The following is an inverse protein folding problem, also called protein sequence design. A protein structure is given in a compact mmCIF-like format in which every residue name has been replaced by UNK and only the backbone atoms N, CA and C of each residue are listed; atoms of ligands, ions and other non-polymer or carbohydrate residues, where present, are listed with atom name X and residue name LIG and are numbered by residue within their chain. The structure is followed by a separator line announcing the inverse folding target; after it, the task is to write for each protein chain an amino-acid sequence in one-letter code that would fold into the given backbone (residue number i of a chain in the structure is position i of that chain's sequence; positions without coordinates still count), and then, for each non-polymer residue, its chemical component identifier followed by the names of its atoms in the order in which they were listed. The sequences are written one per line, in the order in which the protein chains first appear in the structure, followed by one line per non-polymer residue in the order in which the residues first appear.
data_IF_609729235371
#
_entry.id   IF_609729235371
#
_cell.length_a   1.000
_cell.length_b   1.000
_cell.length_c   1.000
_cell.angle_alpha   90.00
_cell.angle_beta   90.00
_cell.angle_gamma   90.00
#
_symmetry.space_group_name_H-M   'P 1'
#
loop_
_entity.id
_entity.type
_entity.pdbx_description
1 polymer ?
#
# COMPACT_ATOMS: atom_id res chain seq x y z
N UNK A 1 35.81 51.46 -32.27
CA UNK A 1 35.73 49.62 -31.86
C UNK A 1 36.54 48.85 -31.09
N UNK A 2 37.17 49.04 -30.11
CA UNK A 2 37.99 48.29 -29.42
C UNK A 2 38.48 48.25 -27.78
N UNK A 3 37.71 48.67 -26.84
CA UNK A 3 37.88 49.09 -25.60
C UNK A 3 37.02 48.25 -24.34
N UNK A 4 35.81 48.04 -24.87
CA UNK A 4 34.50 47.13 -24.69
C UNK A 4 34.75 46.03 -24.31
N UNK A 5 35.94 45.22 -24.42
CA UNK A 5 35.95 43.51 -24.45
C UNK A 5 36.94 43.27 -23.14
N UNK A 6 37.76 44.07 -22.64
CA UNK A 6 38.73 43.83 -21.73
C UNK A 6 38.52 43.57 -19.87
N UNK A 7 36.36 43.92 -20.10
CA UNK A 7 36.25 43.79 -18.65
C UNK A 7 35.52 43.24 -18.15
N UNK A 8 35.13 42.19 -19.16
CA UNK A 8 34.15 40.55 -18.84
C UNK A 8 35.04 39.57 -18.82
N UNK A 9 36.39 39.45 -18.99
CA UNK A 9 37.10 38.71 -18.00
C UNK A 9 37.51 38.47 -17.27
N UNK A 10 37.35 39.63 -16.26
CA UNK A 10 38.33 39.78 -14.95
C UNK A 10 37.21 39.30 -14.38
N UNK A 11 35.58 39.13 -14.57
CA UNK A 11 34.56 38.68 -13.28
C UNK A 11 34.43 37.06 -13.40
N UNK A 12 35.00 36.55 -14.40
CA UNK A 12 34.88 34.56 -14.40
C UNK A 12 36.28 34.12 -13.45
N UNK A 13 37.05 35.01 -13.09
CA UNK A 13 38.39 34.26 -12.47
C UNK A 13 38.31 34.89 -11.07
N UNK A 14 37.89 35.73 -10.68
CA UNK A 14 37.59 36.17 -9.40
C UNK A 14 36.33 35.25 -8.19
N UNK A 15 35.33 34.80 -8.94
CA UNK A 15 34.51 34.32 -8.62
C UNK A 15 35.20 32.08 -8.53
N UNK A 16 35.32 31.80 -9.28
CA UNK A 16 36.68 30.41 -9.57
C UNK A 16 37.51 30.61 -8.03
N UNK A 17 37.63 31.38 -7.32
CA UNK A 17 38.69 31.41 -6.47
C UNK A 17 38.06 31.12 -4.74
N UNK A 18 36.71 31.53 -4.92
CA UNK A 18 36.35 31.58 -3.75
C UNK A 18 35.54 30.50 -3.73
N UNK A 19 35.43 29.44 -4.47
CA UNK A 19 34.35 28.29 -4.27
C UNK A 19 35.45 27.04 -3.97
N UNK A 20 37.14 27.41 -3.66
CA UNK A 20 37.97 26.36 -2.97
C UNK A 20 38.57 26.40 -1.92
N UNK A 21 37.78 27.79 -1.12
CA UNK A 21 38.51 28.14 0.45
C UNK A 21 37.20 28.05 1.57
N UNK A 22 36.47 27.08 1.36
CA UNK A 22 35.69 26.26 2.31
C UNK A 22 35.14 25.21 2.58
N UNK A 23 36.60 23.97 1.95
CA UNK A 23 36.24 23.04 2.72
C UNK A 23 37.09 22.62 3.65
N UNK A 24 38.07 23.10 4.38
CA UNK A 24 38.82 22.96 4.95
C UNK A 24 38.76 23.59 6.57
N UNK A 25 37.61 23.52 7.51
CA UNK A 25 37.57 23.62 8.74
C UNK A 25 36.35 22.99 9.74
N UNK A 26 36.07 22.03 9.22
CA UNK A 26 35.35 21.55 10.86
C UNK A 26 35.45 20.02 10.49
N UNK A 27 36.78 19.32 11.17
CA UNK A 27 36.86 17.90 11.26
C UNK A 27 37.37 18.30 12.82
N UNK A 28 36.69 18.26 14.16
CA UNK A 28 36.66 18.21 15.32
C UNK A 28 36.94 16.56 15.57
N UNK A 29 37.71 16.26 16.11
CA UNK A 29 38.20 14.92 17.01
C UNK A 29 37.84 15.11 17.96
N UNK A 30 36.66 13.99 18.47
CA UNK A 30 36.07 14.28 19.45
C UNK A 30 36.71 13.14 20.31
N UNK A 31 37.91 13.51 21.45
CA UNK A 31 38.64 12.84 22.08
C UNK A 31 37.69 12.36 22.84
N UNK A 32 37.77 10.65 22.70
CA UNK A 32 37.33 9.75 23.79
C UNK A 32 37.86 9.80 24.65
N UNK A 33 37.83 9.51 25.93
CA UNK A 33 38.53 9.15 27.34
C UNK A 33 38.10 8.11 27.70
N UNK A 34 38.35 6.40 27.37
CA UNK A 34 38.21 5.48 28.19
C UNK A 34 38.48 5.48 29.94
N UNK A 35 37.48 5.37 30.89
CA UNK A 35 37.87 5.46 31.99
C UNK A 35 37.78 3.50 32.19
N UNK A 36 38.60 2.81 31.84
CA UNK A 36 39.16 1.55 32.49
C UNK A 36 39.07 1.96 33.91
N UNK A 37 38.27 0.92 34.75
CA UNK A 37 38.38 0.78 35.85
C UNK A 37 38.12 -0.72 36.40
N UNK A 38 39.09 -1.66 36.33
CA UNK A 38 39.04 -3.20 36.73
C UNK A 38 38.06 -3.48 38.08
N UNK A 39 37.37 -4.11 38.06
CA UNK A 39 37.13 -5.03 39.19
C UNK A 39 36.46 -6.53 39.44
N UNK A 40 37.29 -7.15 39.51
CA UNK A 40 37.08 -8.19 39.74
C UNK A 40 35.84 -9.38 39.24
N UNK A 41 36.20 -10.61 38.88
CA UNK A 41 35.74 -11.65 38.87
C UNK A 41 34.75 -12.48 40.26
N UNK A 42 33.86 -12.59 40.29
CA UNK A 42 33.68 -13.35 40.80
C UNK A 42 31.81 -14.13 39.96
N UNK A 43 32.21 -15.34 40.46
CA UNK A 43 31.24 -16.24 39.95
C UNK A 43 30.44 -17.13 40.47
N UNK A 44 29.05 -16.65 40.25
CA UNK A 44 27.97 -17.21 41.34
C UNK A 44 26.74 -17.57 40.00
N UNK A 45 26.96 -18.60 39.71
CA UNK A 45 25.36 -19.60 38.95
C UNK A 45 24.21 -19.37 39.76
N UNK A 46 23.32 -18.69 39.73
CA UNK A 46 21.75 -18.66 39.84
C UNK A 46 20.96 -18.62 39.70
N UNK A 47 19.88 -19.35 38.73
CA UNK A 47 18.86 -19.29 38.22
C UNK A 47 17.76 -18.48 38.63
N UNK A 48 17.16 -17.41 38.10
CA UNK A 48 15.99 -16.88 38.50
C UNK A 48 15.22 -16.30 37.11
N UNK A 49 14.21 -16.79 36.60
CA UNK A 49 13.46 -16.70 35.80
C UNK A 49 12.59 -15.14 36.24
N UNK A 50 12.84 -14.06 35.58
CA UNK A 50 12.06 -12.58 36.02
C UNK A 50 11.04 -12.81 34.88
N UNK A 51 10.17 -12.90 34.86
CA UNK A 51 8.80 -12.02 34.06
C UNK A 51 9.29 -10.53 33.71
N UNK A 52 9.47 -10.60 32.81
CA UNK A 52 9.44 -9.23 31.88
C UNK A 52 8.08 -8.92 31.15
N UNK A 53 7.09 -7.84 31.65
CA UNK A 53 6.58 -7.21 31.24
C UNK A 53 6.91 -6.49 30.55
N UNK A 54 6.46 -6.77 29.08
CA UNK A 54 6.68 -5.87 27.86
C UNK A 54 5.32 -4.79 28.25
N UNK A 55 5.35 -3.65 28.52
CA UNK A 55 4.31 -2.79 28.35
C UNK A 55 4.72 -1.86 27.11
N UNK A 56 4.02 -2.42 26.12
CA UNK A 56 3.95 -1.53 24.82
C UNK A 56 3.32 -0.40 25.03
N UNK A 57 3.72 0.83 25.16
CA UNK A 57 3.10 1.74 25.06
C UNK A 57 2.70 2.09 23.40
N UNK A 58 1.63 1.94 22.79
CA UNK A 58 0.86 1.89 21.72
C UNK A 58 0.72 3.26 21.44
N UNK A 59 2.53 4.04 20.96
CA UNK A 59 1.97 5.88 20.46
C UNK A 59 1.51 5.23 19.22
N UNK A 60 -0.05 5.16 18.94
CA UNK A 60 -0.66 5.17 17.36
C UNK A 60 0.28 6.17 16.46
N UNK A 61 0.45 6.46 15.64
CA UNK A 61 0.25 7.29 14.54
C UNK A 61 -0.71 7.91 14.04
N UNK A 62 -0.43 9.19 13.86
CA UNK A 62 -1.59 9.82 13.31
C UNK A 62 -2.82 8.87 12.43
N UNK A 63 -1.97 8.34 11.54
CA UNK A 63 -2.67 7.43 10.38
C UNK A 63 -3.81 6.25 11.61
N UNK A 64 -3.30 5.81 12.23
CA UNK A 64 -3.95 4.96 13.21
C UNK A 64 -5.01 5.82 13.68
N UNK A 65 -4.83 6.96 14.53
CA UNK A 65 -6.19 7.50 14.89
C UNK A 65 -7.29 8.03 14.04
N UNK A 66 -6.54 8.07 12.94
CA UNK A 66 -7.83 8.33 11.27
C UNK A 66 -8.41 6.93 11.28
N UNK A 67 -7.86 6.18 11.03
CA UNK A 67 -8.19 4.87 11.18
C UNK A 67 -8.69 4.48 12.26
N UNK A 68 -8.78 4.69 13.39
CA UNK A 68 -9.54 4.08 14.31
C UNK A 68 -10.74 4.98 14.66
N UNK A 69 -10.89 6.65 14.18
CA UNK A 69 -11.81 7.28 14.21
C UNK A 69 -13.06 6.74 13.07
N UNK A 70 -12.50 6.58 12.01
CA UNK A 70 -13.29 6.06 10.99
C UNK A 70 -13.99 4.51 11.03
N UNK A 71 -13.45 3.88 12.18
CA UNK A 71 -13.98 2.41 12.78
C UNK A 71 -14.82 2.73 13.92
N UNK A 72 -14.71 4.20 14.36
CA UNK A 72 -16.04 4.85 15.01
C UNK A 72 -17.09 5.55 14.91
N UNK A 73 -16.71 5.66 13.69
CA UNK A 73 -18.02 6.29 12.50
C UNK A 73 -18.05 5.03 12.20
N UNK A 74 -19.08 4.61 12.53
CA UNK A 74 -19.93 3.16 11.81
C UNK A 74 -20.51 3.84 10.39
N UNK A 75 -20.15 2.60 9.28
CA UNK A 75 -20.71 2.49 7.96
C UNK A 75 -21.96 2.17 8.31
N UNK A 76 -23.01 3.27 8.85
CA UNK A 76 -24.47 3.62 8.89
C UNK A 76 -24.33 4.78 7.64
N UNK A 77 -25.42 3.82 6.33
CA UNK A 77 -25.78 4.90 5.16
C UNK A 77 -24.53 4.93 4.19
N UNK A 78 -24.17 4.25 3.10
CA UNK A 78 -23.98 4.36 1.93
C UNK A 78 -24.91 3.13 1.62
N UNK A 79 -26.32 2.97 1.35
CA UNK A 79 -27.42 3.17 0.65
C UNK A 79 -27.29 2.71 -0.66
N UNK A 80 -25.89 1.96 -1.33
CA UNK A 80 -25.75 1.99 -2.97
C UNK A 80 -27.23 0.84 -3.46
N UNK A 81 -28.14 1.56 -3.36
CA UNK A 81 -29.15 0.88 -3.97
C UNK A 81 -29.12 0.15 -5.00
N UNK A 82 -28.59 -1.24 -4.97
CA UNK A 82 -28.23 -2.12 -6.35
C UNK A 82 -29.90 -2.95 -5.62
N UNK A 83 -30.86 -2.73 -6.69
CA UNK A 83 -31.82 -3.33 -6.64
C UNK A 83 -31.82 -4.26 -7.95
N UNK A 84 -31.71 -5.42 -7.66
CA UNK A 84 -31.27 -6.71 -8.82
C UNK A 84 -32.87 -7.35 -9.60
N UNK A 85 -33.66 -6.49 -9.46
CA UNK A 85 -35.06 -6.83 -10.23
C UNK A 85 -35.99 -5.80 -10.43
N UNK A 86 -35.42 -4.61 -11.22
CA UNK A 86 -36.02 -3.36 -11.87
C UNK A 86 -36.10 -3.67 -13.24
N UNK A 87 -36.27 -4.49 -14.16
CA UNK A 87 -36.29 -5.59 -15.00
C UNK A 87 -36.82 -6.89 -15.22
N UNK A 88 -37.77 -7.08 -14.50
CA UNK A 88 -38.41 -8.39 -14.69
C UNK A 88 -39.84 -8.68 -14.56
N UNK A 89 -41.05 -7.79 -14.96
CA UNK A 89 -42.01 -8.01 -15.11
C UNK A 89 -42.41 -9.77 -15.07
N UNK A 90 -43.42 -10.29 -14.19
CA UNK A 90 -44.65 -11.25 -14.41
C UNK A 90 -43.83 -12.90 -14.71
N UNK A 91 -43.48 -13.41 -13.92
CA UNK A 91 -44.60 -14.66 -13.48
C UNK A 91 -44.03 -15.76 -12.31
N UNK A 92 -44.48 -15.87 -11.63
CA UNK A 92 -44.59 -16.87 -10.29
C UNK A 92 -44.19 -18.51 -10.98
N UNK A 93 -42.87 -19.13 -10.68
CA UNK A 93 -43.33 -20.68 -10.46
C UNK A 93 -42.16 -20.82 -9.44
N UNK A 94 -42.78 -22.01 -8.67
CA UNK A 94 -41.99 -22.75 -7.95
C UNK A 94 -41.26 -24.10 -8.68
N UNK A 95 -40.03 -24.07 -8.75
CA UNK A 95 -38.61 -24.62 -9.62
C UNK A 95 -37.22 -24.73 -9.14
N UNK A 96 -37.18 -25.76 -8.27
CA UNK A 96 -35.72 -26.65 -8.21
C UNK A 96 -35.00 -26.53 -9.37
N UNK A 97 -33.99 -25.47 -9.70
CA UNK A 97 -33.63 -25.87 -10.72
C UNK A 97 -31.70 -25.41 -10.72
N UNK A 98 -30.88 -26.97 -10.77
CA UNK A 98 -29.46 -27.00 -10.69
C UNK A 98 -28.75 -26.31 -11.71
N UNK A 99 -28.74 -24.94 -11.83
CA UNK A 99 -27.94 -23.93 -12.71
C UNK A 99 -26.64 -24.13 -12.73
N UNK A 100 -25.57 -25.17 -13.51
CA UNK A 100 -24.92 -25.12 -13.92
C UNK A 100 -24.33 -23.38 -14.72
N UNK A 101 -23.44 -22.82 -14.12
CA UNK A 101 -23.00 -22.19 -14.53
C UNK A 101 -23.21 -21.33 -16.09
N UNK A 102 -24.06 -20.31 -15.99
CA UNK A 102 -24.36 -19.41 -16.89
C UNK A 102 -23.21 -18.23 -17.05
N UNK A 103 -22.45 -18.57 -17.88
CA UNK A 103 -21.20 -17.47 -18.29
C UNK A 103 -22.30 -16.61 -18.76
N UNK A 104 -22.64 -15.19 -18.12
CA UNK A 104 -23.28 -13.74 -18.65
C UNK A 104 -21.91 -12.94 -18.53
N UNK A 105 -20.96 -12.53 -19.95
CA UNK A 105 -20.39 -11.56 -19.80
C UNK A 105 -21.06 -10.39 -19.74
N UNK A 106 -20.73 -9.30 -18.39
CA UNK A 106 -21.69 -8.42 -18.74
C UNK A 106 -21.42 -7.34 -17.21
N UNK A 107 -20.32 -6.76 -16.78
CA UNK A 107 -20.16 -6.06 -15.67
C UNK A 107 -20.07 -6.23 -14.25
N UNK A 108 -19.75 -7.86 -14.36
CA UNK A 108 -20.15 -8.61 -12.58
C UNK A 108 -18.88 -9.32 -12.41
N UNK A 109 -17.14 -8.56 -13.03
CA UNK A 109 -16.20 -9.69 -12.30
C UNK A 109 -15.86 -8.53 -11.02
N UNK A 110 -15.81 -7.49 -11.05
CA UNK A 110 -15.55 -6.49 -9.76
C UNK A 110 -15.90 -7.17 -8.72
N UNK A 111 -17.41 -7.36 -8.54
CA UNK A 111 -17.94 -7.77 -7.56
C UNK A 111 -17.56 -9.15 -6.53
N UNK A 112 -16.93 -10.23 -7.57
CA UNK A 112 -16.81 -11.26 -7.29
C UNK A 112 -15.42 -11.01 -6.66
N UNK A 113 -14.64 -10.17 -7.18
CA UNK A 113 -12.79 -9.81 -6.82
C UNK A 113 -13.45 -9.24 -5.46
N UNK A 114 -14.20 -8.09 -4.87
CA UNK A 114 -14.03 -7.36 -3.88
C UNK A 114 -14.92 -8.76 -2.74
N UNK A 115 -15.80 -9.15 -3.11
CA UNK A 115 -16.08 -10.05 -1.80
C UNK A 115 -15.30 -11.45 -1.60
N UNK A 116 -14.68 -11.63 -2.75
CA UNK A 116 -13.55 -12.88 -2.29
C UNK A 116 -12.27 -12.42 -1.49
N UNK A 117 -11.79 -10.63 -1.75
CA UNK A 117 -10.77 -10.28 -0.97
C UNK A 117 -11.21 -10.03 0.80
N UNK A 118 -12.52 -9.33 0.43
CA UNK A 118 -12.88 -9.44 1.99
C UNK A 118 -13.17 -10.48 2.88
N UNK A 119 -12.81 -11.25 2.50
CA UNK A 119 -13.16 -13.24 3.15
C UNK A 119 -11.95 -12.91 3.76
N UNK A 120 -11.00 -12.14 3.61
CA UNK A 120 -9.70 -12.64 3.75
C UNK A 120 -9.28 -11.37 4.85
N UNK A 121 -10.16 -10.47 5.41
CA UNK A 121 -9.96 -9.01 5.68
C UNK A 121 -9.66 -8.97 7.36
N UNK A 122 -7.88 -8.82 7.61
CA UNK A 122 -7.31 -8.84 9.11
C UNK A 122 -6.44 -10.17 9.05
N UNK A 123 -6.44 -10.86 8.51
CA UNK A 123 -5.81 -12.21 8.13
C UNK A 123 -4.61 -11.58 7.22
N UNK A 124 -3.54 -13.08 7.21
CA UNK A 124 -2.89 -12.98 5.69
C UNK A 124 -2.73 -14.78 5.63
N UNK A 125 -3.27 -14.63 4.27
CA UNK A 125 -4.05 -16.29 3.99
C UNK A 125 -2.60 -16.71 2.45
N UNK A 126 -1.62 -15.77 2.65
CA UNK A 126 0.12 -16.31 2.26
C UNK A 126 0.86 -17.05 3.14
N UNK A 127 1.05 -16.51 4.26
CA UNK A 127 1.57 -17.25 4.84
C UNK A 127 2.97 -16.81 5.10
N UNK A 128 3.25 -15.70 4.20
CA UNK A 128 4.23 -14.90 4.23
C UNK A 128 4.60 -13.72 5.27
N UNK A 129 6.28 -13.63 5.38
CA UNK A 129 6.22 -11.89 6.00
C UNK A 129 5.93 -10.48 5.70
N UNK A 130 6.70 -10.90 4.57
CA UNK A 130 6.78 -9.66 3.42
C UNK A 130 6.44 -10.05 2.08
N UNK A 131 6.04 -8.60 1.21
CA UNK A 131 6.49 -8.57 0.32
C UNK A 131 5.33 -9.60 -0.58
N UNK A 132 4.20 -9.52 0.26
CA UNK A 132 3.07 -10.17 -0.38
C UNK A 132 1.70 -9.58 -0.72
N UNK A 133 1.69 -8.65 -0.97
CA UNK A 133 0.68 -7.91 -1.79
C UNK A 133 -0.10 -8.50 -3.25
N UNK A 134 1.20 -8.29 -4.07
CA UNK A 134 0.65 -9.28 -5.41
C UNK A 134 0.15 -10.74 -5.39
N UNK A 135 1.11 -11.51 -4.27
CA UNK A 135 0.58 -13.00 -4.14
C UNK A 135 -0.88 -13.54 -3.75
N UNK A 136 -1.26 -12.48 -2.83
CA UNK A 136 -2.39 -12.06 -2.25
C UNK A 136 -3.73 -11.60 -3.15
N UNK A 137 -3.06 -10.99 -4.26
CA UNK A 137 -3.99 -10.65 -5.47
C UNK A 137 -4.23 -11.81 -6.50
N UNK A 138 -3.05 -12.60 -6.56
CA UNK A 138 -3.29 -13.82 -7.38
C UNK A 138 -4.01 -14.91 -7.00
N UNK A 139 -4.24 -14.92 -5.15
CA UNK A 139 -4.89 -15.92 -5.08
C UNK A 139 -6.16 -15.55 -5.18
N UNK A 140 -6.63 -14.17 -5.16
CA UNK A 140 -8.00 -13.77 -5.40
C UNK A 140 -8.53 -13.71 -6.15
N UNK A 141 -7.64 -13.52 -7.32
CA UNK A 141 -8.01 -13.71 -8.74
C UNK A 141 -8.51 -15.09 -9.47
N UNK A 142 -7.73 -16.13 -8.41
CA UNK A 142 -7.45 -17.40 -9.05
C UNK A 142 -8.76 -18.29 -8.49
N UNK A 143 -8.89 -17.75 -7.16
CA UNK A 143 -10.49 -17.76 -6.70
C UNK A 143 -11.45 -17.47 -7.20
N UNK A 144 -12.14 -16.48 -8.42
CA UNK A 144 -12.71 -15.88 -8.60
C UNK A 144 -12.92 -16.39 -10.44
N UNK A 145 -11.96 -17.44 -10.49
CA UNK A 145 -11.49 -17.96 -11.64
C UNK A 145 -10.84 -17.39 -12.85
N UNK A 146 -9.98 -16.17 -12.56
CA UNK A 146 -8.94 -15.63 -13.28
C UNK A 146 -7.98 -16.30 -13.36
N UNK A 147 -6.47 -16.04 -14.40
CA UNK A 147 -5.13 -16.46 -14.22
C UNK A 147 -4.90 -15.09 -13.37
N UNK A 148 -3.97 -15.70 -12.25
CA UNK A 148 -2.95 -14.29 -11.77
C UNK A 148 -2.19 -13.85 -12.73
N UNK A 149 -1.63 -12.83 -12.56
CA UNK A 149 -0.23 -11.80 -13.32
C UNK A 149 1.01 -13.52 -13.41
N UNK A 150 0.77 -14.05 -12.84
CA UNK A 150 1.89 -15.00 -12.70
C UNK A 150 3.28 -14.53 -11.82
N UNK A 151 2.75 -13.51 -11.39
CA UNK A 151 3.94 -12.41 -10.14
C UNK A 151 4.18 -12.20 -8.71
N UNK A 152 4.75 -12.36 -8.01
CA UNK A 152 4.90 -11.38 -7.29
C UNK A 152 4.83 -9.88 -6.83
N UNK A 153 5.50 -9.52 -7.84
CA UNK A 153 5.85 -7.51 -8.00
C UNK A 153 4.12 -6.94 -8.80
N UNK A 154 3.72 -5.84 -8.08
CA UNK A 154 3.03 -5.44 -7.95
C UNK A 154 2.85 -4.56 -9.27
N UNK A 155 3.94 -3.88 -9.88
CA UNK A 155 3.21 -3.66 -11.27
C UNK A 155 3.30 -4.71 -12.47
N UNK A 156 3.38 -5.94 -11.82
CA UNK A 156 2.81 -6.89 -13.23
C UNK A 156 0.93 -6.61 -13.14
N UNK A 157 0.68 -6.40 -12.43
CA UNK A 157 -1.01 -5.64 -12.51
C UNK A 157 -0.98 -4.68 -13.65
N UNK A 158 -0.39 -4.00 -13.93
CA UNK A 158 -0.25 -2.27 -14.64
C UNK A 158 -0.32 -2.96 -16.12
N UNK A 159 -0.48 -3.71 -16.43
CA UNK A 159 -0.97 -4.88 -17.92
C UNK A 159 -1.73 -6.06 -17.89
N UNK A 160 -2.33 -6.28 -16.56
CA UNK A 160 -3.03 -7.08 -16.61
C UNK A 160 -4.09 -7.58 -17.33
N UNK A 161 -4.62 -6.66 -17.44
CA UNK A 161 -5.95 -6.73 -18.21
C UNK A 161 -6.05 -4.86 -18.66
N UNK A 162 -7.66 -4.41 -18.68
CA UNK A 162 -7.94 -3.39 -19.62
C UNK A 162 -7.60 -1.78 -18.50
N UNK A 163 -6.99 -1.30 -19.15
CA UNK A 163 -6.39 -0.09 -18.45
C UNK A 163 -7.81 1.04 -18.31
N UNK A 164 -8.05 1.55 -17.22
CA UNK A 164 -9.26 2.12 -16.81
C UNK A 164 -8.86 3.79 -16.76
N UNK A 165 -9.04 4.88 -16.79
CA UNK A 165 -8.64 6.48 -16.89
C UNK A 165 -8.89 6.59 -15.33
N UNK A 166 -9.72 6.18 -14.29
CA UNK A 166 -9.71 6.39 -12.96
C UNK A 166 -10.15 4.95 -12.04
N UNK A 167 -10.61 5.41 -10.40
CA UNK A 167 -10.77 4.54 -9.64
C UNK A 167 -12.41 4.19 -10.06
N UNK A 168 -12.29 2.58 -10.14
CA UNK A 168 -13.80 2.52 -10.07
C UNK A 168 -13.48 0.81 -9.77
N UNK A 169 -14.98 0.88 -8.94
CA UNK A 169 -14.74 -0.71 -8.10
C UNK A 169 -14.92 -1.68 -9.21
N UNK A 170 -13.93 -2.78 -8.14
CA UNK A 170 -13.49 -3.75 -9.07
C UNK A 170 -12.05 -3.60 -9.67
N UNK A 171 -11.68 -2.10 -9.85
CA UNK A 171 -10.66 -2.09 -10.86
C UNK A 171 -9.49 -2.53 -10.05
N UNK A 172 -8.22 -3.30 -10.29
CA UNK A 172 -7.18 -3.28 -9.47
C UNK A 172 -5.76 -2.26 -9.70
N UNK A 173 -5.80 -1.69 -8.78
CA UNK A 173 -5.35 -0.42 -8.57
C UNK A 173 -3.76 -0.93 -8.34
N UNK A 174 -2.37 0.00 -8.71
CA UNK A 174 -1.63 -0.22 -9.06
C UNK A 174 -0.50 0.99 -8.45
N UNK A 175 0.13 0.66 -7.45
CA UNK A 175 0.80 2.23 -6.82
C UNK A 175 2.19 2.06 -6.37
N UNK A 176 2.77 3.33 -6.44
CA UNK A 176 4.20 3.63 -6.16
C UNK A 176 4.43 3.57 -4.90
N UNK A 177 4.93 3.35 -3.93
CA UNK A 177 6.19 3.76 -2.76
C UNK A 177 7.32 3.96 -2.60
N UNK A 178 7.44 4.96 -3.71
CA UNK A 178 8.98 5.23 -3.99
C UNK A 178 9.94 3.92 -4.37
N UNK A 179 10.89 4.63 -3.27
CA UNK A 179 12.00 3.07 -2.62
C UNK A 179 11.66 2.07 -1.92
N UNK A 180 10.72 1.87 -1.71
CA UNK A 180 9.63 0.89 -0.61
C UNK A 180 9.54 -0.43 -1.57
N UNK A 181 9.22 -0.07 -3.04
CA UNK A 181 8.73 -0.51 -4.20
C UNK A 181 7.03 -0.47 -4.60
N UNK A 182 6.63 -1.28 -5.27
CA UNK A 182 5.37 -1.22 -5.66
C UNK A 182 4.13 -1.65 -4.64
N UNK A 183 2.75 -1.27 -4.62
CA UNK A 183 1.76 -1.82 -3.92
C UNK A 183 0.53 -2.02 -4.79
N UNK A 184 -0.63 -3.26 -4.72
CA UNK A 184 -1.08 -3.28 -5.47
C UNK A 184 -2.55 -3.51 -4.85
N UNK A 185 -3.71 -3.94 -5.04
CA UNK A 185 -4.75 -3.81 -4.37
C UNK A 185 -6.14 -3.86 -5.68
N UNK A 186 -7.24 -4.29 -4.67
CA UNK A 186 -8.66 -3.88 -5.90
C UNK A 186 -9.26 -2.75 -5.31
N UNK A 187 -10.01 -1.73 -6.25
CA UNK A 187 -10.83 -0.91 -5.18
C UNK A 187 -12.12 -1.46 -4.96
N UNK A 188 -12.71 -0.93 -3.59
CA UNK A 188 -13.44 -1.07 -3.10
C UNK A 188 -14.77 -0.17 -3.35
N UNK A 189 -14.44 0.91 -3.53
CA UNK A 189 -14.94 2.01 -3.06
C UNK A 189 -14.21 3.69 -3.75
N UNK A 190 -15.22 4.68 -3.31
CA UNK A 190 -14.25 5.94 -3.47
C UNK A 190 -15.19 6.84 -2.56
N UNK A 191 -14.26 7.45 -1.60
CA UNK A 191 -15.11 8.30 -0.60
C UNK A 191 -15.48 9.53 -0.82
N UNK A 192 -15.95 10.51 -0.12
CA UNK A 192 -16.62 11.65 -0.53
C UNK A 192 -15.84 13.25 -1.30
N UNK A 193 -14.09 12.51 -0.90
CA UNK A 193 -13.22 13.58 -1.16
C UNK A 193 -12.47 13.28 -2.81
N UNK A 194 -13.45 11.79 -3.45
CA UNK A 194 -12.42 11.06 -4.56
C UNK A 194 -11.56 10.52 -4.60
N UNK A 195 -10.87 9.97 -3.02
CA UNK A 195 -9.78 8.38 -2.88
C UNK A 195 -10.69 7.54 -2.72
N UNK A 196 -9.65 7.02 -4.08
CA UNK A 196 -9.92 5.59 -3.90
C UNK A 196 -9.80 4.87 -2.44
N UNK A 197 -11.06 3.64 -2.37
CA UNK A 197 -10.74 2.71 -0.86
C UNK A 197 -10.74 1.66 -1.66
N UNK A 198 -9.73 1.46 -1.18
CA UNK A 198 -8.71 -0.57 -1.81
C UNK A 198 -8.84 -1.62 -0.80
N UNK A 199 -8.82 -2.49 -0.99
CA UNK A 199 -8.14 -3.40 -0.52
C UNK A 199 -7.48 -4.08 -0.86
N UNK A 200 -6.64 -5.01 0.43
CA UNK A 200 -4.98 -5.48 -0.33
C UNK A 200 -3.99 -6.00 0.64
N UNK A 201 -3.73 -6.81 -0.06
CA UNK A 201 -2.85 -7.74 1.08
C UNK A 201 -1.65 -6.85 1.22
N UNK A 202 -0.46 -7.48 2.48
CA UNK A 202 0.59 -6.64 3.06
C UNK A 202 0.10 -4.96 3.34
N UNK A 203 -1.25 -4.96 3.86
CA UNK A 203 -1.54 -3.84 4.39
C UNK A 203 -1.27 -3.63 5.85
N UNK A 204 -0.04 -3.44 6.26
CA UNK A 204 0.11 -3.26 7.78
C UNK A 204 0.26 -4.80 8.20
N UNK A 205 1.12 -6.07 7.27
CA UNK A 205 1.12 -7.61 7.42
C UNK A 205 -0.61 -7.99 7.65
N UNK A 206 -1.11 -7.43 7.37
CA UNK A 206 -3.01 -8.00 6.99
C UNK A 206 -3.71 -7.62 5.78
N UNK A 207 -4.66 -8.40 5.31
CA UNK A 207 -5.41 -7.88 4.60
C UNK A 207 -6.21 -6.78 5.08
N UNK A 208 -6.28 -5.42 4.08
CA UNK A 208 -6.83 -4.43 5.01
C UNK A 208 -7.43 -3.54 3.85
N UNK A 209 -8.81 -3.09 4.10
CA UNK A 209 -9.65 -1.95 3.52
C UNK A 209 -9.65 -0.28 3.75
N UNK A 210 -8.78 0.20 3.14
CA UNK A 210 -8.59 1.48 3.54
C UNK A 210 -8.23 2.77 2.54
N UNK A 211 -8.76 4.10 2.88
CA UNK A 211 -8.46 4.97 1.55
C UNK A 211 -6.87 5.24 1.24
N UNK A 212 -6.97 5.10 -0.21
CA UNK A 212 -5.29 5.68 -0.54
C UNK A 212 -5.34 7.08 -1.23
N UNK A 213 -4.34 7.29 -1.52
CA UNK A 213 -3.95 8.39 -2.46
C UNK A 213 -4.19 8.30 -3.50
N UNK A 214 -4.59 8.94 -4.43
CA UNK A 214 -4.70 8.76 -5.81
C UNK A 214 -3.56 9.32 -6.62
N UNK A 215 -2.77 9.71 -5.92
CA UNK A 215 -1.24 10.77 -6.57
C UNK A 215 -0.20 9.17 -6.80
N UNK A 216 -0.48 8.49 -5.62
CA UNK A 216 0.31 7.28 -5.64
C UNK A 216 0.27 6.11 -6.58
N UNK A 217 -1.40 6.00 -6.87
CA UNK A 217 -1.67 5.20 -8.29
C UNK A 217 -1.36 5.63 -9.75
N UNK A 218 -1.25 4.94 -10.09
CA UNK A 218 0.12 5.41 -11.79
C UNK A 218 -0.93 4.59 -12.79
N UNK A 219 -1.66 3.50 -12.35
CA UNK A 219 -2.46 2.46 -13.56
C UNK A 219 -3.55 1.64 -12.16
N UNK A 220 -4.81 1.85 -13.10
CA UNK A 220 -6.00 1.33 -12.66
C UNK A 220 -6.55 0.15 -13.65
N UNK A 221 -6.73 -0.46 -13.51
CA UNK A 221 -6.38 -1.97 -14.67
C UNK A 221 -8.19 -2.95 -14.19
N UNK A 222 -8.78 -2.95 -15.31
CA UNK A 222 -9.94 -3.87 -15.28
C UNK A 222 -9.40 -5.30 -15.41
N UNK A 223 -10.11 -6.53 -14.81
CA UNK A 223 -9.86 -7.99 -15.16
C UNK A 223 -10.41 -8.41 -16.41
N UNK A 224 -9.65 -8.80 -17.04
CA UNK A 224 -10.72 -9.32 -17.89
C UNK A 224 -11.34 -11.17 -18.10
#
# INVERSE_FOLDING_TARGET
MFELFASRLSRCVVALAIFFAAVAAFVSPASARPHHRHSAERHAHVHHARHHHYRHHARSSRFERSAAQLRASGFADTQASYDPNANSGGMAHNAMVNTATANSGGFGGGSNLVSEARRYVGGNPTGRGSLWCARFMNLVLEHTGHKGSGSDMASSFARYGTRVSGPQVGAIAVMSRGRRGGHVGIITGIDAQGNPIMISGNNGNRVREAPVSRGRIYAYVMPN
#
